data_IF_701833118075
#
_entry.id   IF_701833118075
#
_cell.length_a   1.000
_cell.length_b   1.000
_cell.length_c   1.000
_cell.angle_alpha   90.00
_cell.angle_beta   90.00
_cell.angle_gamma   90.00
#
_symmetry.space_group_name_H-M   'P 1'
#
loop_
_entity.id
_entity.type
_entity.pdbx_description
1 polymer ?
#
# COMPACT_ATOMS: atom_id res chain seq x y z
N UNK A 1 22.56 -11.33 37.99
CA UNK A 1 21.35 -12.19 37.98
C UNK A 1 20.29 -12.21 39.03
N UNK A 2 20.67 -11.89 40.36
CA UNK A 2 19.94 -11.40 41.64
C UNK A 2 19.34 -9.51 41.76
N UNK A 3 20.25 -8.66 40.93
CA UNK A 3 19.82 -7.36 40.96
C UNK A 3 18.55 -7.33 39.30
N UNK A 4 19.06 -8.08 38.23
CA UNK A 4 17.63 -7.98 37.19
C UNK A 4 16.07 -8.70 37.78
N UNK A 5 16.17 -9.95 39.15
CA UNK A 5 15.25 -9.79 39.85
C UNK A 5 14.69 -9.28 40.85
N UNK A 6 15.25 -8.63 41.40
CA UNK A 6 15.16 -7.74 42.66
C UNK A 6 14.84 -6.65 42.05
N UNK A 7 15.14 -5.87 41.18
CA UNK A 7 15.14 -4.41 40.57
C UNK A 7 14.73 -3.85 39.41
N UNK A 8 14.31 -5.00 38.28
CA UNK A 8 14.27 -5.17 36.72
C UNK A 8 13.10 -5.67 36.14
N UNK A 9 12.50 -7.18 37.14
CA UNK A 9 11.72 -7.90 36.33
C UNK A 9 10.48 -7.50 36.27
N UNK A 10 10.03 -7.05 37.29
CA UNK A 10 8.69 -6.40 37.81
C UNK A 10 8.58 -5.25 36.25
N UNK A 11 9.07 -4.15 36.67
CA UNK A 11 9.22 -3.18 35.30
C UNK A 11 8.85 -3.69 33.87
N UNK A 12 9.77 -4.34 33.85
CA UNK A 12 9.95 -5.40 32.61
C UNK A 12 8.88 -6.07 32.12
N UNK A 13 7.99 -7.09 33.64
CA UNK A 13 6.94 -7.66 32.91
C UNK A 13 5.57 -7.20 32.96
N UNK A 14 5.43 -5.46 33.38
CA UNK A 14 4.66 -4.58 33.25
C UNK A 14 4.95 -3.93 32.04
N UNK A 15 5.78 -4.12 31.36
CA UNK A 15 5.70 -2.98 30.38
C UNK A 15 5.45 -4.23 29.04
N UNK A 16 6.04 -5.33 29.42
CA UNK A 16 5.38 -6.77 28.41
C UNK A 16 3.85 -6.99 29.38
N UNK A 17 3.11 -6.96 30.02
CA UNK A 17 1.58 -6.87 30.07
C UNK A 17 1.23 -5.89 29.41
N UNK A 18 1.29 -4.40 29.53
CA UNK A 18 1.24 -3.42 28.31
C UNK A 18 1.17 -3.28 26.62
N UNK A 19 2.02 -4.54 26.38
CA UNK A 19 2.21 -4.99 25.61
C UNK A 19 0.99 -6.27 25.32
N UNK A 20 0.89 -6.27 26.32
CA UNK A 20 -0.39 -7.79 25.89
C UNK A 20 -1.58 -7.39 25.87
N UNK A 21 -1.97 -6.62 27.39
CA UNK A 21 -3.27 -5.86 27.59
C UNK A 21 -3.03 -4.71 27.23
N UNK A 22 -3.84 -3.51 27.16
CA UNK A 22 -3.41 -2.27 27.15
C UNK A 22 -5.02 -1.95 27.63
N UNK A 23 -5.17 -1.18 29.39
CA UNK A 23 -6.71 -0.84 29.34
C UNK A 23 -6.69 -0.01 28.64
N UNK A 24 -6.69 1.04 27.91
CA UNK A 24 -7.17 2.19 27.20
C UNK A 24 -7.81 1.09 25.92
N UNK A 25 -8.29 0.32 25.77
CA UNK A 25 -9.20 -0.47 24.94
C UNK A 25 -10.30 -0.52 25.39
N UNK A 26 -11.36 -0.22 24.53
CA UNK A 26 -12.80 0.28 24.46
C UNK A 26 -13.18 1.45 25.31
N UNK A 27 -11.72 2.19 25.74
CA UNK A 27 -12.17 3.87 26.14
C UNK A 27 -12.40 4.72 24.97
N UNK A 28 -12.96 6.41 25.17
CA UNK A 28 -12.70 7.20 24.10
C UNK A 28 -11.33 7.31 23.17
N UNK A 29 -11.16 7.08 22.20
CA UNK A 29 -9.71 7.43 21.20
C UNK A 29 -9.04 8.50 21.69
N UNK A 30 -8.22 8.16 21.75
CA UNK A 30 -7.08 9.53 22.55
C UNK A 30 -6.43 10.80 21.34
N UNK A 31 -7.05 10.22 20.48
CA UNK A 31 -6.75 10.47 18.98
C UNK A 31 -7.78 12.08 18.66
N UNK A 32 -8.94 11.03 18.12
CA UNK A 32 -10.37 12.39 18.10
C UNK A 32 -11.33 12.34 19.11
N UNK A 33 -11.23 11.38 19.83
CA UNK A 33 -12.19 11.80 21.12
C UNK A 33 -14.09 11.24 20.78
N UNK A 34 -13.78 11.12 19.72
CA UNK A 34 -15.42 10.35 18.86
C UNK A 34 -15.38 9.04 18.87
N UNK A 35 -14.57 8.19 18.58
CA UNK A 35 -14.40 6.61 18.45
C UNK A 35 -14.19 5.85 19.96
N UNK A 36 -14.71 4.65 19.85
CA UNK A 36 -14.02 3.56 20.76
C UNK A 36 -12.96 3.39 20.10
N UNK A 37 -11.30 3.49 21.49
CA UNK A 37 -10.48 2.93 20.93
C UNK A 37 -9.72 1.20 21.28
N UNK A 38 -10.62 0.89 19.76
CA UNK A 38 -10.52 -0.93 19.28
C UNK A 38 -9.10 -1.32 19.05
N UNK A 39 -8.73 -0.47 18.48
CA UNK A 39 -7.52 -1.08 17.35
C UNK A 39 -6.11 -0.28 18.06
N UNK A 40 -4.91 -1.36 17.78
CA UNK A 40 -3.89 -0.94 18.04
C UNK A 40 -2.80 -1.26 17.19
N UNK A 41 -1.52 -0.34 16.60
CA UNK A 41 -0.76 -1.29 15.91
C UNK A 41 0.81 -2.55 16.71
N UNK A 42 0.65 -3.67 16.52
CA UNK A 42 1.28 -4.27 16.60
C UNK A 42 3.16 -4.04 16.78
N UNK A 43 2.93 -3.35 15.49
CA UNK A 43 4.44 -3.48 15.42
C UNK A 43 5.31 -1.70 15.53
N UNK A 44 4.32 -1.07 15.88
CA UNK A 44 4.76 0.16 16.13
C UNK A 44 4.99 0.60 17.96
N UNK A 45 5.96 0.91 17.83
CA UNK A 45 6.85 0.88 19.52
C UNK A 45 6.16 2.37 20.36
N UNK A 46 5.42 1.71 21.29
CA UNK A 46 4.77 1.99 22.02
C UNK A 46 3.25 2.65 21.68
N UNK A 47 3.03 2.15 20.74
CA UNK A 47 1.30 1.98 19.84
C UNK A 47 0.27 2.43 21.18
N UNK A 48 -0.70 3.28 20.98
CA UNK A 48 -1.51 3.17 21.61
C UNK A 48 -3.09 2.71 20.73
N UNK A 49 -4.27 2.42 21.90
CA UNK A 49 -5.64 2.14 21.40
C UNK A 49 -5.77 3.03 20.64
N UNK A 50 -6.39 3.08 19.41
CA UNK A 50 -6.94 4.42 18.86
C UNK A 50 -8.20 3.20 18.01
N UNK A 51 -9.41 4.21 17.48
CA UNK A 51 -10.55 3.59 16.84
C UNK A 51 -9.93 3.65 15.25
N UNK A 52 -10.98 3.42 14.65
CA UNK A 52 -10.78 2.82 12.85
C UNK A 52 -10.46 3.53 12.12
N UNK A 53 -10.86 4.94 12.38
CA UNK A 53 -10.21 5.86 11.11
C UNK A 53 -8.98 6.53 11.83
N UNK A 54 -8.62 6.47 13.48
CA UNK A 54 -7.61 7.20 13.17
C UNK A 54 -6.48 6.37 13.48
N UNK A 55 -6.57 4.82 13.14
CA UNK A 55 -5.51 4.08 12.95
C UNK A 55 -5.22 3.64 11.88
N UNK A 56 -6.27 3.82 11.09
CA UNK A 56 -5.88 4.10 9.43
C UNK A 56 -5.36 5.54 9.08
N UNK A 57 -5.22 6.61 9.75
CA UNK A 57 -4.71 7.97 9.38
C UNK A 57 -3.14 7.96 9.41
N UNK A 58 -3.28 7.35 11.15
CA UNK A 58 -1.75 7.07 11.53
C UNK A 58 -0.97 6.07 11.06
N UNK A 59 -1.05 5.17 9.76
CA UNK A 59 -0.80 4.54 8.83
C UNK A 59 -0.43 4.44 7.65
N UNK A 60 -1.11 5.45 7.17
CA UNK A 60 -0.99 5.97 5.83
C UNK A 60 0.12 5.74 4.94
N UNK A 61 1.37 6.08 5.66
CA UNK A 61 2.42 5.57 5.18
C UNK A 61 3.30 4.42 5.77
N UNK A 62 2.60 3.62 6.46
CA UNK A 62 2.77 2.08 7.39
C UNK A 62 1.72 1.77 6.92
N UNK A 63 1.34 0.54 5.60
CA UNK A 63 -0.09 0.36 5.46
C UNK A 63 0.30 -1.17 5.84
N UNK A 64 1.47 -1.79 5.86
CA UNK A 64 1.88 -2.86 6.34
C UNK A 64 1.79 -3.54 7.52
N UNK A 65 1.38 -2.73 8.20
CA UNK A 65 1.72 -2.79 10.03
C UNK A 65 0.83 -4.12 10.30
N UNK A 66 0.71 -4.71 10.92
CA UNK A 66 0.02 -5.53 12.02
C UNK A 66 -0.64 -4.87 12.98
N UNK A 67 -1.52 -5.02 12.88
CA UNK A 67 -3.01 -4.42 14.62
C UNK A 67 -3.69 -5.91 15.33
N UNK A 68 -3.74 -4.92 16.45
CA UNK A 68 -4.91 -5.71 17.16
C UNK A 68 -5.74 -5.13 17.54
N UNK A 69 -6.84 -6.04 17.21
CA UNK A 69 -8.44 -5.58 17.04
C UNK A 69 -9.02 -6.25 18.43
N UNK A 70 -9.60 -5.14 19.58
CA UNK A 70 -10.11 -5.80 20.73
C UNK A 70 -11.48 -6.18 20.09
N UNK A 71 -12.46 -7.48 20.11
CA UNK A 71 -13.14 -7.93 19.53
C UNK A 71 -14.07 -7.78 21.07
N UNK A 72 -14.04 -7.53 22.13
CA UNK A 72 -14.88 -7.49 23.42
C UNK A 72 -13.98 -8.86 24.43
N UNK A 73 -13.41 -9.72 23.57
CA UNK A 73 -13.07 -11.19 24.34
C UNK A 73 -11.72 -11.17 24.69
N UNK A 74 -10.96 -11.03 23.38
CA UNK A 74 -9.60 -10.79 23.41
C UNK A 74 -8.84 -9.94 22.08
N UNK A 75 -7.80 -10.27 21.98
CA UNK A 75 -6.77 -9.44 20.83
C UNK A 75 -6.60 -10.27 19.85
N UNK A 76 -7.51 -9.86 18.34
CA UNK A 76 -7.69 -10.60 17.55
C UNK A 76 -6.21 -9.42 16.93
N UNK A 77 -5.18 -10.74 16.24
CA UNK A 77 -4.15 -10.02 15.30
C UNK A 77 -5.20 -10.08 14.16
N UNK A 78 -4.64 -8.64 13.48
CA UNK A 78 -5.94 -8.24 12.29
C UNK A 78 -4.45 -7.38 11.72
N UNK A 79 -4.64 -7.56 9.70
CA UNK A 79 -4.06 -6.56 9.54
C UNK A 79 -4.58 -5.23 8.90
N UNK A 80 -4.09 -4.19 8.89
CA UNK A 80 -4.70 -3.27 8.44
C UNK A 80 -5.76 -3.16 7.13
N UNK A 81 -5.01 -3.79 6.49
CA UNK A 81 -5.75 -4.17 4.91
C UNK A 81 -7.29 -5.02 5.58
N UNK A 82 -7.21 -5.65 6.67
CA UNK A 82 -8.86 -6.26 6.75
C UNK A 82 -10.01 -4.68 7.12
N UNK A 83 -9.09 -3.98 7.58
CA UNK A 83 -10.45 -2.67 7.91
C UNK A 83 -11.53 -2.27 6.79
N UNK A 84 -10.93 -2.65 5.06
CA UNK A 84 -11.66 -2.06 4.61
C UNK A 84 -10.94 -2.14 3.20
N UNK A 85 -9.99 -3.21 3.34
CA UNK A 85 -8.52 -2.96 1.80
C UNK A 85 -8.41 -3.96 1.01
N UNK A 86 -9.37 -4.89 0.70
CA UNK A 86 -9.16 -5.84 -0.29
C UNK A 86 -9.43 -5.59 -1.40
N UNK A 87 -8.33 -5.26 -2.85
CA UNK A 87 -8.65 -5.11 -3.78
C UNK A 87 -9.16 -6.40 -4.60
N UNK A 88 -10.55 -6.70 -5.44
CA UNK A 88 -10.63 -7.79 -6.12
C UNK A 88 -9.80 -8.41 -7.36
N UNK A 89 -9.81 -9.54 -7.62
CA UNK A 89 -8.86 -10.12 -8.75
C UNK A 89 -9.77 -9.96 -9.77
N UNK A 90 -11.50 -9.84 -9.75
CA UNK A 90 -12.08 -9.79 -11.03
C UNK A 90 -13.21 -9.40 -10.56
N UNK A 91 -14.38 -8.29 -10.93
CA UNK A 91 -15.36 -7.33 -10.79
C UNK A 91 -16.75 -7.98 -11.18
N UNK A 92 -16.49 -9.34 -11.83
CA UNK A 92 -18.41 -10.22 -12.77
C UNK A 92 -18.40 -10.91 -11.25
N UNK A 93 -17.56 -11.67 -11.39
CA UNK A 93 -17.74 -12.76 -9.91
C UNK A 93 -16.11 -12.86 -9.10
N UNK A 94 -16.10 -12.27 -8.05
CA UNK A 94 -14.33 -12.19 -7.39
C UNK A 94 -14.48 -13.59 -6.62
N UNK A 95 -13.87 -14.64 -6.90
CA UNK A 95 -12.86 -15.35 -5.95
C UNK A 95 -11.85 -15.31 -5.58
N UNK A 96 -11.12 -14.36 -5.40
CA UNK A 96 -9.71 -13.84 -5.30
C UNK A 96 -9.79 -12.39 -4.62
N UNK A 97 -9.51 -12.35 -3.49
CA UNK A 97 -8.87 -11.03 -3.33
C UNK A 97 -7.09 -10.40 -2.97
N UNK A 98 -6.98 -9.27 -3.05
CA UNK A 98 -5.22 -8.94 -2.86
C UNK A 98 -5.50 -7.84 -2.09
N UNK A 99 -4.61 -7.49 -1.34
CA UNK A 99 -4.47 -6.00 0.18
C UNK A 99 -4.24 -4.95 -1.28
N UNK A 100 -4.35 -3.96 -0.85
CA UNK A 100 -3.83 -2.81 -1.63
C UNK A 100 -1.97 -2.59 -1.30
N UNK A 101 -2.33 -2.96 -0.33
CA UNK A 101 -0.53 -3.08 0.41
C UNK A 101 0.50 -4.21 -0.97
N UNK A 102 -0.39 -5.46 -0.93
CA UNK A 102 0.47 -6.17 -1.62
C UNK A 102 0.52 -5.94 -3.54
N UNK A 103 -0.10 -5.00 -3.43
CA UNK A 103 -0.19 -4.46 -5.02
C UNK A 103 0.94 -3.27 -4.69
N UNK A 104 1.09 -2.29 -3.96
CA UNK A 104 2.10 -1.68 -3.44
C UNK A 104 3.32 -2.10 -3.51
N UNK A 105 3.79 -2.90 -2.72
CA UNK A 105 4.77 -3.78 -2.77
C UNK A 105 5.49 -4.06 -3.95
N UNK A 106 4.27 -4.58 -4.97
CA UNK A 106 4.63 -5.56 -5.86
C UNK A 106 5.25 -4.15 -7.00
N UNK A 107 4.59 -2.82 -6.92
CA UNK A 107 4.82 -2.21 -7.96
C UNK A 107 5.97 -1.53 -7.56
N UNK A 108 6.92 -1.61 -6.54
CA UNK A 108 8.57 -0.88 -6.29
C UNK A 108 8.78 -2.32 -6.53
N UNK A 109 8.64 -3.36 -5.76
CA UNK A 109 9.73 -4.23 -6.19
C UNK A 109 9.48 -4.51 -7.84
N UNK A 110 8.96 -4.28 -8.45
CA UNK A 110 9.22 -4.79 -10.50
C UNK A 110 9.94 -2.84 -9.96
N UNK A 111 9.94 -2.41 -9.71
CA UNK A 111 10.95 -0.97 -10.58
C UNK A 111 12.07 -0.66 -9.51
N UNK A 112 12.36 -1.76 -8.50
CA UNK A 112 13.75 -1.76 -7.75
C UNK A 112 14.62 -3.08 -8.25
N UNK A 113 13.90 -3.98 -8.45
CA UNK A 113 14.29 -5.76 -8.63
C UNK A 113 13.87 -5.82 -9.87
N UNK A 114 13.44 -5.56 -10.75
CA UNK A 114 12.21 -6.29 -12.20
C UNK A 114 11.80 -7.72 -11.88
N UNK A 115 11.30 -7.75 -10.37
CA UNK A 115 10.48 -8.59 -10.08
C UNK A 115 9.07 -8.95 -10.99
N UNK A 116 9.36 -10.34 -11.48
CA UNK A 116 7.71 -10.44 -12.21
C UNK A 116 6.65 -10.80 -11.03
N UNK A 117 5.75 -11.03 -11.78
CA UNK A 117 4.59 -11.33 -11.18
C UNK A 117 4.41 -12.77 -10.56
N UNK A 118 4.89 -13.55 -11.25
CA UNK A 118 4.64 -15.26 -10.96
C UNK A 118 6.02 -15.33 -9.91
N UNK A 119 7.34 -14.58 -10.00
CA UNK A 119 7.80 -14.66 -8.70
C UNK A 119 7.76 -13.87 -7.49
N UNK A 120 6.62 -12.76 -7.76
CA UNK A 120 6.33 -12.04 -5.87
C UNK A 120 4.88 -13.44 -5.75
N UNK A 121 4.07 -13.79 -6.78
CA UNK A 121 3.36 -14.57 -6.17
C UNK A 121 3.82 -15.66 -5.65
N UNK A 122 5.09 -16.46 -6.08
CA UNK A 122 5.69 -17.79 -5.65
C UNK A 122 6.49 -17.37 -4.40
N UNK A 123 7.12 -15.93 -3.95
CA UNK A 123 7.33 -15.82 -2.80
C UNK A 123 6.53 -15.94 -1.51
N UNK A 124 5.42 -15.00 -2.29
CA UNK A 124 3.48 -14.72 -1.09
C UNK A 124 3.44 -16.55 -0.78
N UNK A 125 3.58 -17.27 -1.49
CA UNK A 125 3.53 -18.54 -1.68
C UNK A 125 4.20 -19.40 -0.40
N UNK A 126 5.20 -19.11 -0.84
CA UNK A 126 6.50 -19.65 0.11
C UNK A 126 6.25 -19.16 1.82
N UNK A 127 6.01 -17.44 1.76
CA UNK A 127 5.70 -16.89 2.99
C UNK A 127 4.63 -17.62 3.67
N UNK A 128 3.41 -18.60 3.30
CA UNK A 128 2.25 -18.62 3.87
C UNK A 128 2.84 -19.88 4.06
N UNK A 129 3.01 -21.25 2.52
CA UNK A 129 3.52 -22.75 3.20
C UNK A 129 5.28 -22.95 2.80
N UNK A 130 5.94 -22.69 3.94
CA UNK A 130 7.32 -22.24 3.20
C UNK A 130 7.76 -23.80 2.59
N UNK A 131 7.16 -25.05 3.32
CA UNK A 131 7.92 -26.18 3.16
C UNK A 131 7.43 -27.20 1.97
N UNK A 132 6.23 -26.78 1.41
CA UNK A 132 5.25 -27.43 0.52
C UNK A 132 4.44 -26.25 -0.29
N UNK A 133 5.34 -25.98 -1.11
CA UNK A 133 4.74 -24.21 -2.23
C UNK A 133 3.49 -25.05 -3.76
N UNK A 134 3.66 -26.49 -3.10
CA UNK A 134 2.75 -27.23 -4.48
C UNK A 134 1.39 -27.14 -3.62
N UNK A 135 0.56 -27.41 -2.48
CA UNK A 135 -0.27 -27.34 -2.05
C UNK A 135 -1.06 -26.32 -1.87
N UNK A 136 -0.40 -24.97 -2.18
CA UNK A 136 -0.90 -23.38 -2.17
C UNK A 136 -1.23 -23.22 -3.51
N UNK A 137 -2.10 -22.96 -3.92
CA UNK A 137 -2.78 -22.86 -5.37
C UNK A 137 -2.54 -21.57 -6.23
N UNK A 138 -1.78 -21.66 -7.39
CA UNK A 138 -1.13 -20.32 -8.23
C UNK A 138 -2.11 -19.45 -8.60
N UNK A 139 -1.91 -18.05 -8.03
CA UNK A 139 -2.91 -16.97 -8.68
C UNK A 139 -2.13 -16.16 -8.80
N UNK A 140 -1.08 -16.63 -9.99
CA UNK A 140 -0.11 -15.09 -10.36
C UNK A 140 -1.02 -14.70 -11.38
N UNK A 141 -1.89 -14.89 -12.20
CA UNK A 141 -3.03 -14.19 -13.12
C UNK A 141 -3.44 -13.41 -12.81
N UNK A 142 -4.57 -13.80 -11.41
CA UNK A 142 -5.33 -13.17 -10.98
C UNK A 142 -4.78 -11.59 -10.04
N UNK A 143 -3.43 -11.60 -9.66
CA UNK A 143 -2.87 -10.74 -9.18
C UNK A 143 -2.53 -10.43 -9.77
N UNK A 144 -2.08 -10.48 -11.02
CA UNK A 144 -1.85 -9.51 -12.01
C UNK A 144 -2.90 -8.72 -12.74
N UNK A 145 -3.67 -9.47 -12.86
CA UNK A 145 -5.05 -8.56 -13.00
C UNK A 145 -5.35 -7.35 -12.11
N UNK A 146 -5.81 -7.71 -10.94
CA UNK A 146 -5.48 -7.13 -9.35
C UNK A 146 -4.63 -5.81 -9.65
N UNK A 147 -3.67 -6.13 -10.25
CA UNK A 147 -1.81 -5.10 -10.22
C UNK A 147 -2.43 -4.37 -11.30
N UNK A 148 -2.70 -4.65 -12.51
CA UNK A 148 -3.10 -3.28 -13.73
C UNK A 148 -4.03 -2.66 -13.32
N UNK A 149 -5.37 -3.43 -12.81
CA UNK A 149 -6.11 -2.34 -12.32
C UNK A 149 -5.86 -1.33 -11.32
N UNK A 150 -5.55 -2.01 -10.42
CA UNK A 150 -4.64 -1.19 -9.35
C UNK A 150 -3.80 0.31 -9.90
N UNK A 151 -2.83 -0.06 -10.70
CA UNK A 151 -2.23 0.88 -11.24
C UNK A 151 -2.83 1.69 -12.19
N UNK A 152 -4.02 1.11 -12.93
CA UNK A 152 -4.55 2.01 -14.03
C UNK A 152 -5.55 2.77 -12.75
N UNK A 153 -5.73 2.85 -11.49
CA UNK A 153 -6.37 3.34 -10.54
C UNK A 153 -5.74 4.55 -10.08
N UNK A 154 -4.78 3.99 -9.51
CA UNK A 154 -3.81 5.27 -9.08
C UNK A 154 -3.17 5.73 -10.00
N UNK A 155 -2.88 5.89 -11.35
CA UNK A 155 -2.78 6.50 -11.81
C UNK A 155 -3.76 7.78 -12.57
N UNK A 156 -5.00 7.19 -12.52
CA UNK A 156 -6.28 8.45 -12.31
C UNK A 156 -6.05 9.35 -11.80
N UNK A 157 -5.95 8.58 -10.45
CA UNK A 157 -6.25 9.45 -9.06
C UNK A 157 -4.62 10.38 -9.15
N UNK A 158 -3.85 9.93 -9.68
CA UNK A 158 -2.51 10.76 -9.25
C UNK A 158 -2.61 12.12 -10.76
N UNK A 159 -3.63 11.54 -11.72
CA UNK A 159 -3.68 12.86 -12.98
C UNK A 159 -4.70 13.61 -13.23
N UNK A 160 -5.46 13.68 -12.02
CA UNK A 160 -6.99 13.71 -11.46
C UNK A 160 -7.59 13.86 -12.92
N UNK A 161 -8.03 13.12 -13.95
CA UNK A 161 -8.54 13.14 -14.84
C UNK A 161 -9.82 12.20 -14.88
N UNK A 162 -11.02 11.94 -14.76
CA UNK A 162 -12.44 11.59 -14.30
C UNK A 162 -12.18 9.80 -15.51
N UNK A 163 -12.69 9.24 -14.90
CA UNK A 163 -12.83 7.83 -15.69
C UNK A 163 -14.31 7.68 -16.55
N UNK A 164 -13.90 7.91 -18.28
CA UNK A 164 -14.99 8.40 -19.33
C UNK A 164 -15.66 7.26 -18.77
N UNK A 165 -17.45 8.00 -18.97
CA UNK A 165 -18.40 6.79 -18.55
C UNK A 165 -17.90 5.91 -20.50
N UNK A 166 -18.67 4.85 -20.03
CA UNK A 166 -18.75 3.71 -21.23
C UNK A 166 -18.18 3.54 -22.64
N UNK A 167 -17.58 3.20 -22.85
CA UNK A 167 -16.70 3.11 -24.18
C UNK A 167 -16.40 4.73 -24.79
N UNK A 168 -16.30 5.54 -24.12
CA UNK A 168 -15.47 6.72 -24.05
C UNK A 168 -13.85 6.65 -23.78
N UNK A 169 -13.23 7.11 -25.10
CA UNK A 169 -11.45 6.77 -24.91
C UNK A 169 -11.18 8.36 -23.99
N UNK A 170 -10.01 8.06 -23.31
CA UNK A 170 -9.34 8.77 -22.89
C UNK A 170 -8.79 9.64 -23.45
N UNK A 171 -8.56 11.19 -23.20
CA UNK A 171 -7.98 12.33 -23.96
C UNK A 171 -6.30 11.66 -24.32
N UNK A 172 -5.73 11.78 -25.55
CA UNK A 172 -4.75 11.75 -25.80
C UNK A 172 -3.54 12.44 -24.87
N UNK A 173 -2.44 11.65 -23.79
CA UNK A 173 -1.18 12.00 -23.30
C UNK A 173 -2.35 12.53 -21.99
N UNK A 174 -3.75 11.79 -21.87
CA UNK A 174 -4.14 12.42 -20.44
C UNK A 174 -3.75 11.83 -19.31
N UNK A 175 -3.21 10.68 -19.29
CA UNK A 175 -2.66 9.62 -18.16
C UNK A 175 -1.50 9.88 -18.37
N UNK A 176 -0.68 10.85 -18.98
CA UNK A 176 0.55 10.84 -19.40
C UNK A 176 1.40 11.53 -18.34
N UNK A 177 2.72 11.27 -17.26
CA UNK A 177 3.26 12.05 -16.50
C UNK A 177 4.10 13.05 -17.34
N UNK A 178 3.80 14.39 -16.91
CA UNK A 178 4.75 14.98 -17.70
C UNK A 178 6.30 14.81 -17.45
N UNK A 179 6.78 14.60 -18.54
CA UNK A 179 8.38 14.61 -18.53
C UNK A 179 9.06 16.08 -19.09
N UNK A 180 9.83 16.78 -18.63
CA UNK A 180 11.13 17.30 -18.75
C UNK A 180 11.64 17.16 -19.72
N UNK A 181 12.06 15.94 -20.28
CA UNK A 181 13.14 15.14 -20.98
C UNK A 181 12.43 15.05 -22.64
N UNK A 182 11.28 14.90 -22.72
CA UNK A 182 10.45 14.79 -23.59
C UNK A 182 10.18 16.27 -24.64
N UNK A 183 10.32 15.86 -25.52
CA UNK A 183 9.70 17.49 -26.20
C UNK A 183 8.70 17.47 -25.87
N UNK A 184 8.26 18.93 -25.72
CA UNK A 184 7.53 19.98 -25.51
C UNK A 184 7.23 21.08 -25.95
N UNK A 185 6.00 21.45 -26.97
CA UNK A 185 6.66 22.61 -27.69
C UNK A 185 5.96 23.98 -26.93
N UNK A 186 6.65 24.48 -26.79
CA UNK A 186 6.88 26.30 -26.35
C UNK A 186 7.39 26.21 -25.24
N UNK A 187 8.17 24.91 -24.25
CA UNK A 187 8.69 24.97 -22.79
C UNK A 187 9.71 24.43 -23.82
N UNK A 188 10.39 23.14 -23.97
CA UNK A 188 12.02 22.84 -24.28
C UNK A 188 12.49 22.51 -25.73
N UNK A 189 11.04 22.89 -26.30
CA UNK A 189 11.80 22.83 -28.38
C UNK A 189 11.98 24.23 -28.33
N UNK A 190 12.89 24.34 -29.21
CA UNK A 190 12.94 25.51 -30.53
C UNK A 190 11.95 25.84 -31.04
N UNK A 191 11.45 27.11 -30.78
CA UNK A 191 10.20 28.11 -31.78
C UNK A 191 9.71 27.62 -33.15
N UNK A 192 11.71 27.59 -33.72
CA UNK A 192 11.36 26.67 -35.07
C UNK A 192 11.26 25.33 -34.96
N UNK A 193 11.06 24.46 -34.27
CA UNK A 193 11.24 23.23 -34.44
C UNK A 193 10.17 22.77 -35.79
N UNK A 194 8.76 23.23 -36.05
CA UNK A 194 8.46 22.79 -37.05
C UNK A 194 9.20 23.12 -38.63
N UNK A 195 10.14 23.87 -38.80
CA UNK A 195 10.74 24.25 -40.03
C UNK A 195 11.95 23.03 -40.14
N UNK A 196 12.33 22.37 -39.45
CA UNK A 196 13.23 21.13 -38.98
C UNK A 196 13.43 20.30 -40.19
N UNK A 197 14.12 19.58 -40.65
CA UNK A 197 13.69 18.46 -40.91
C UNK A 197 13.64 17.68 -39.79
N UNK A 198 13.03 15.96 -40.43
CA UNK A 198 11.86 14.87 -39.29
C UNK A 198 13.10 14.74 -38.12
N UNK A 199 14.22 14.33 -38.88
CA UNK A 199 15.42 14.00 -37.63
C UNK A 199 15.38 15.10 -36.59
N UNK A 200 15.55 16.04 -36.94
CA UNK A 200 15.82 17.60 -36.28
C UNK A 200 14.91 17.94 -35.19
N UNK A 201 13.50 17.03 -35.62
CA UNK A 201 12.14 18.22 -35.15
C UNK A 201 12.41 18.24 -33.86
N UNK A 202 13.00 17.04 -33.07
CA UNK A 202 12.66 17.10 -31.63
C UNK A 202 14.09 17.62 -30.71
N UNK A 203 14.86 18.34 -31.19
CA UNK A 203 16.17 18.83 -31.01
C UNK A 203 15.88 19.63 -29.69
N UNK A 204 16.29 19.78 -28.23
CA UNK A 204 15.79 20.61 -27.22
C UNK A 204 16.26 21.85 -27.51
N UNK A 205 16.31 23.12 -27.34
CA UNK A 205 16.94 24.35 -27.05
C UNK A 205 17.72 24.17 -25.74
N UNK A 206 19.35 23.92 -26.37
CA UNK A 206 20.68 23.23 -25.99
C UNK A 206 20.71 25.11 -25.63
N UNK A 207 20.83 25.69 -24.49
CA UNK A 207 20.98 26.88 -24.07
C UNK A 207 21.13 27.15 -22.45
N UNK A 208 22.09 26.85 -21.97
CA UNK A 208 22.62 27.30 -20.96
C UNK A 208 22.85 29.40 -21.08
#
# INVERSE_FOLDING_TARGET
MTDFKDNGAEKLLDISYERQYDSRFGSRCPHCKDGLAEYKCFECFNSRPLCKDCVLKMHVHAPFHDIDFWNGHFLERRSLSSLGELFPGSFIRPQTAFTAGALRDFHLLTLTTKLTSSAYTTFLRRKTDYWSKETTKDRAREFFTAFRMYSFLAKVKETGVDIPRHRQEFPAGSMATFCAACPQPGINMSPDWKTRPDNLKCVFRTRW
#
